data_IF_457850559325
#
_entry.id   IF_457850559325
#
_cell.length_a   1.000
_cell.length_b   1.000
_cell.length_c   1.000
_cell.angle_alpha   90.00
_cell.angle_beta   90.00
_cell.angle_gamma   90.00
#
_symmetry.space_group_name_H-M   'P 1'
#
loop_
_entity.id
_entity.type
_entity.pdbx_description
1 polymer ?
#
# COMPACT_ATOMS: atom_id res chain seq x y z
N UNK A 1 -1.79 18.42 -20.22
CA UNK A 1 -3.15 18.27 -19.86
C UNK A 1 -3.71 18.43 -18.29
N UNK A 2 -4.64 19.03 -17.63
CA UNK A 2 -4.60 19.44 -16.26
C UNK A 2 -6.02 18.57 -15.82
N UNK A 3 -5.99 17.64 -15.47
CA UNK A 3 -7.19 17.24 -14.73
C UNK A 3 -7.84 17.85 -13.70
N UNK A 4 -9.14 18.52 -13.99
CA UNK A 4 -9.25 18.94 -12.64
C UNK A 4 -10.40 17.87 -11.73
N UNK A 5 -10.31 17.77 -10.51
CA UNK A 5 -11.28 17.38 -9.62
C UNK A 5 -12.33 18.13 -9.06
N UNK A 6 -13.69 18.51 -9.87
CA UNK A 6 -14.75 18.88 -9.02
C UNK A 6 -15.23 18.14 -8.25
N UNK A 7 -15.21 19.09 -6.55
CA UNK A 7 -16.28 18.81 -5.54
C UNK A 7 -17.02 19.60 -5.80
N UNK A 8 -18.15 19.57 -5.25
CA UNK A 8 -19.78 20.18 -5.50
C UNK A 8 -19.68 19.84 -3.80
N UNK A 9 -19.48 21.29 -2.75
CA UNK A 9 -19.77 21.77 -1.70
C UNK A 9 -20.78 22.90 -2.42
N UNK A 10 -22.29 22.90 -1.46
CA UNK A 10 -23.01 24.35 -2.18
C UNK A 10 -22.21 25.08 -1.21
N UNK A 11 -22.40 26.43 -1.34
CA UNK A 11 -22.79 27.47 -0.64
C UNK A 11 -21.15 28.30 -0.64
N UNK A 12 -21.24 29.80 -1.56
CA UNK A 12 -20.57 30.73 -0.71
C UNK A 12 -19.71 31.32 -0.63
N UNK A 13 -18.95 32.35 -1.29
CA UNK A 13 -17.98 33.02 -0.93
C UNK A 13 -16.94 33.31 -0.45
N UNK A 14 -15.54 33.01 -0.95
CA UNK A 14 -14.55 33.90 -1.06
C UNK A 14 -13.76 34.28 0.56
N UNK A 15 -13.09 34.10 1.13
CA UNK A 15 -11.79 35.21 1.48
C UNK A 15 -10.48 34.14 1.59
N UNK A 16 -9.41 35.44 1.22
CA UNK A 16 -8.02 34.51 1.14
C UNK A 16 -7.74 34.15 2.39
N UNK A 17 -6.96 33.46 3.15
CA UNK A 17 -6.37 32.58 4.08
C UNK A 17 -5.51 31.60 3.47
N UNK A 18 -4.03 32.24 3.90
CA UNK A 18 -2.46 30.79 3.83
C UNK A 18 -2.84 29.83 4.30
N UNK A 19 -3.13 28.52 3.88
CA UNK A 19 -3.04 27.39 4.85
C UNK A 19 -2.00 26.52 4.40
N UNK A 20 -1.49 25.63 5.32
CA UNK A 20 0.18 24.81 5.70
C UNK A 20 -0.82 23.47 4.58
N UNK A 21 0.35 23.03 3.59
CA UNK A 21 0.34 21.89 2.47
C UNK A 21 -0.63 20.81 3.79
N UNK A 22 -1.26 20.31 3.32
CA UNK A 22 -2.16 18.41 2.96
C UNK A 22 -0.98 17.22 3.90
N UNK A 23 -0.64 17.75 5.34
CA UNK A 23 -0.48 16.91 6.04
C UNK A 23 -1.59 16.05 6.68
N UNK A 24 -2.56 16.09 7.09
CA UNK A 24 -3.53 15.70 7.67
C UNK A 24 -4.81 14.83 6.88
N UNK A 25 -4.61 14.25 5.96
CA UNK A 25 -5.50 13.75 5.70
C UNK A 25 -4.65 11.83 5.31
N UNK A 26 -3.52 11.63 5.70
CA UNK A 26 -2.90 10.13 5.87
C UNK A 26 -3.11 9.43 6.85
N UNK A 27 -3.19 10.34 8.11
CA UNK A 27 -3.70 9.78 9.34
C UNK A 27 -5.59 8.63 9.64
N UNK A 28 -5.80 9.19 8.49
CA UNK A 28 -7.62 8.58 8.77
C UNK A 28 -7.87 7.49 8.29
N UNK A 29 -6.97 6.50 7.42
CA UNK A 29 -6.99 5.17 6.92
C UNK A 29 -6.63 3.96 7.58
N UNK A 30 -5.45 4.19 8.51
CA UNK A 30 -4.96 2.90 9.42
C UNK A 30 -6.14 2.18 10.63
N UNK A 31 -7.06 2.91 10.74
CA UNK A 31 -8.04 2.78 11.73
C UNK A 31 -9.09 1.69 10.81
N UNK A 32 -9.16 0.59 11.49
CA UNK A 32 -10.41 -0.66 11.03
C UNK A 32 -10.00 -1.91 10.50
N UNK A 33 -9.08 -2.71 9.83
CA UNK A 33 -9.39 -4.15 9.60
C UNK A 33 -8.85 -4.95 10.59
N UNK A 34 -8.89 -5.25 11.88
CA UNK A 34 -8.77 -6.29 12.82
C UNK A 34 -9.74 -7.18 12.66
N UNK A 35 -9.77 -8.14 11.65
CA UNK A 35 -10.36 -9.22 11.63
C UNK A 35 -10.60 -10.23 13.06
N UNK A 36 -10.97 -10.36 13.78
CA UNK A 36 -10.88 -11.31 14.76
C UNK A 36 -11.19 -13.01 15.07
N UNK A 37 -10.18 -13.14 13.99
CA UNK A 37 -10.22 -14.61 13.30
C UNK A 37 -10.24 -15.56 14.69
N UNK A 38 -10.86 -16.01 14.97
CA UNK A 38 -11.14 -17.32 15.94
C UNK A 38 -10.67 -18.80 15.17
N UNK A 39 -9.75 -18.82 14.79
CA UNK A 39 -9.21 -19.85 14.31
C UNK A 39 -8.01 -20.61 14.72
N UNK A 40 -8.17 -21.77 15.53
CA UNK A 40 -6.60 -22.21 15.86
C UNK A 40 -5.68 -22.63 14.87
N UNK A 41 -4.88 -21.91 14.47
CA UNK A 41 -3.47 -22.39 13.81
C UNK A 41 -2.51 -21.48 14.25
N UNK A 42 -1.24 -22.14 14.17
CA UNK A 42 0.10 -21.47 15.36
C UNK A 42 0.07 -19.77 14.52
N UNK A 43 -0.33 -18.71 15.75
CA UNK A 43 -0.07 -17.62 15.22
C UNK A 43 1.50 -17.33 15.40
N UNK A 44 2.46 -17.55 14.74
CA UNK A 44 3.87 -16.47 14.92
C UNK A 44 4.16 -15.74 16.19
N UNK A 45 4.25 -16.35 16.96
CA UNK A 45 4.14 -15.68 18.36
C UNK A 45 5.23 -14.24 18.39
N UNK A 46 4.75 -13.21 18.46
CA UNK A 46 4.63 -11.75 18.10
C UNK A 46 6.11 -11.97 18.61
N UNK A 47 6.75 -11.45 18.04
CA UNK A 47 8.51 -11.83 18.55
C UNK A 47 9.22 -10.25 18.98
N UNK A 48 8.44 -9.83 20.75
CA UNK A 48 8.75 -8.38 21.11
C UNK A 48 7.52 -7.73 20.49
N UNK A 49 7.89 -6.01 20.64
CA UNK A 49 7.23 -5.30 20.49
C UNK A 49 6.95 -4.73 19.15
N UNK A 50 7.41 -5.55 18.41
CA UNK A 50 8.00 -5.33 16.96
C UNK A 50 7.17 -5.64 15.85
N UNK A 51 6.59 -5.14 15.01
CA UNK A 51 5.71 -5.83 13.90
C UNK A 51 7.15 -5.83 12.63
N UNK A 52 7.35 -6.43 12.01
CA UNK A 52 8.08 -7.31 10.83
C UNK A 52 7.45 -6.64 9.54
N UNK A 53 7.40 -5.91 8.75
CA UNK A 53 6.64 -5.42 7.47
C UNK A 53 7.75 -5.34 6.20
N UNK A 54 7.40 -6.41 5.30
CA UNK A 54 7.72 -6.10 4.03
C UNK A 54 7.34 -5.70 2.96
N UNK A 55 8.06 -4.28 2.76
CA UNK A 55 7.21 -3.40 1.89
C UNK A 55 7.86 -3.27 0.36
N UNK A 56 6.92 -3.41 -0.76
CA UNK A 56 6.88 -3.63 -2.02
C UNK A 56 6.30 -2.09 -2.62
N UNK A 57 7.62 -1.22 -3.10
CA UNK A 57 6.66 -0.02 -3.57
C UNK A 57 7.83 0.55 -4.40
N UNK A 58 7.54 1.69 -5.14
CA UNK A 58 8.06 2.70 -5.78
C UNK A 58 7.59 3.57 -6.35
N UNK A 59 6.73 4.62 -5.22
CA UNK A 59 6.06 5.90 -5.18
C UNK A 59 7.12 7.20 -5.41
N UNK A 60 6.42 7.80 -5.99
CA UNK A 60 6.58 8.87 -6.86
C UNK A 60 6.17 10.29 -6.71
N UNK A 61 5.84 10.90 -6.65
CA UNK A 61 5.31 12.41 -6.78
C UNK A 61 6.18 13.32 -6.99
N UNK A 62 5.36 14.48 -8.42
CA UNK A 62 6.20 15.73 -8.40
C UNK A 62 5.62 16.79 -7.45
N UNK A 63 6.88 17.56 -6.75
CA UNK A 63 6.68 18.64 -6.40
C UNK A 63 6.24 20.09 -7.17
N UNK A 64 5.85 20.79 -6.55
CA UNK A 64 5.59 22.07 -6.95
C UNK A 64 6.73 22.78 -7.87
N UNK A 65 7.74 22.60 -7.58
CA UNK A 65 8.79 22.64 -8.40
C UNK A 65 8.67 21.62 -9.48
N UNK A 66 8.43 20.38 -9.52
CA UNK A 66 8.20 19.64 -10.85
C UNK A 66 9.64 18.52 -10.36
N UNK A 67 10.20 18.75 -9.42
CA UNK A 67 10.97 17.56 -9.12
C UNK A 67 10.21 15.89 -8.80
N UNK A 68 10.70 15.20 -8.80
CA UNK A 68 10.11 13.89 -8.80
C UNK A 68 10.72 13.78 -7.14
N UNK A 69 10.19 13.65 -5.89
CA UNK A 69 9.83 13.04 -4.77
C UNK A 69 10.22 11.27 -4.51
N UNK A 70 10.51 11.12 -3.98
CA UNK A 70 10.31 9.65 -3.62
C UNK A 70 9.30 9.48 -2.28
N UNK A 71 7.96 8.85 -2.69
CA UNK A 71 6.85 9.31 -1.93
C UNK A 71 7.12 7.45 -0.62
N UNK A 72 8.15 7.19 -1.27
CA UNK A 72 8.31 5.16 -0.17
C UNK A 72 8.69 6.13 1.24
N UNK A 73 9.37 6.72 1.33
CA UNK A 73 10.01 7.55 2.84
C UNK A 73 9.13 8.66 3.44
N UNK A 74 8.02 8.88 3.00
CA UNK A 74 7.20 8.96 3.93
C UNK A 74 6.20 8.25 4.59
N UNK A 75 6.15 6.88 4.15
CA UNK A 75 5.48 5.91 4.58
C UNK A 75 6.25 4.77 5.82
N UNK A 76 7.62 4.79 5.07
CA UNK A 76 9.22 4.25 5.77
C UNK A 76 8.79 5.09 6.88
N UNK A 77 9.00 6.49 7.51
CA UNK A 77 9.44 7.11 8.28
C UNK A 77 8.03 7.24 9.46
N UNK A 78 6.99 7.14 8.90
CA UNK A 78 5.88 7.26 9.30
C UNK A 78 5.93 5.88 10.28
N UNK A 79 5.81 4.75 9.69
CA UNK A 79 6.26 3.32 10.69
C UNK A 79 7.54 3.70 11.86
N UNK A 80 8.71 3.78 11.03
CA UNK A 80 9.41 4.09 12.17
C UNK A 80 9.57 4.74 13.07
N UNK A 81 8.46 6.75 13.10
CA UNK A 81 8.22 7.14 13.73
C UNK A 81 6.63 6.59 14.70
N UNK A 82 6.31 5.65 14.70
CA UNK A 82 5.54 5.21 15.29
C UNK A 82 5.74 4.84 16.92
N UNK A 83 5.02 5.47 17.75
CA UNK A 83 5.19 6.23 19.25
C UNK A 83 4.72 5.16 20.21
N UNK A 84 4.06 3.90 19.59
CA UNK A 84 2.89 2.89 20.31
C UNK A 84 3.62 2.01 19.82
N UNK A 85 3.95 1.20 18.56
CA UNK A 85 4.36 -0.14 18.23
C UNK A 85 5.82 0.52 17.41
N UNK A 86 6.68 -1.03 17.47
CA UNK A 86 7.91 -0.67 16.95
C UNK A 86 8.07 -0.89 15.48
N UNK A 87 8.80 -0.70 14.10
CA UNK A 87 8.15 -1.72 12.95
C UNK A 87 9.24 -1.75 12.56
N UNK A 88 9.75 -2.76 12.19
CA UNK A 88 11.08 -3.22 11.47
C UNK A 88 10.89 -3.29 9.70
N UNK A 89 10.63 -2.74 9.28
CA UNK A 89 10.55 -2.31 7.83
C UNK A 89 11.66 -3.05 6.61
N UNK A 90 11.23 -3.82 6.00
CA UNK A 90 12.60 -4.27 4.74
C UNK A 90 11.37 -3.94 3.52
N UNK A 91 11.89 -2.54 3.06
CA UNK A 91 11.66 -1.50 1.42
C UNK A 91 12.40 -2.62 0.52
N UNK A 92 11.49 -2.81 -0.48
CA UNK A 92 12.04 -3.44 -1.75
C UNK A 92 11.43 -2.81 -3.14
N UNK A 93 12.12 -1.79 -3.99
CA UNK A 93 11.48 -0.96 -5.02
C UNK A 93 11.80 -2.55 -5.99
N UNK A 94 10.68 -2.49 -7.47
CA UNK A 94 11.04 -3.18 -8.17
C UNK A 94 11.97 -2.90 -9.14
N UNK A 95 12.65 -3.68 -9.99
CA UNK A 95 13.84 -4.02 -10.72
C UNK A 95 12.92 -3.56 -12.08
N UNK A 96 12.64 -2.49 -12.24
CA UNK A 96 12.20 -1.97 -13.84
C UNK A 96 10.88 -2.37 -13.71
N UNK A 97 10.53 -3.23 -15.01
CA UNK A 97 9.72 -3.81 -16.07
C UNK A 97 9.43 -5.55 -14.73
N UNK A 98 10.50 -5.80 -15.28
CA UNK A 98 10.35 -7.30 -14.56
C UNK A 98 10.02 -7.34 -12.62
N UNK A 99 9.95 -6.01 -12.09
CA UNK A 99 9.68 -6.13 -10.61
C UNK A 99 10.15 -7.08 -9.99
N UNK A 100 9.34 -7.87 -9.84
CA UNK A 100 9.99 -9.23 -8.18
C UNK A 100 9.75 -10.43 -8.68
N UNK A 101 10.02 -10.58 -10.14
CA UNK A 101 9.70 -11.61 -10.54
C UNK A 101 10.72 -12.77 -10.00
N UNK A 102 12.23 -12.27 -10.34
CA UNK A 102 12.94 -12.95 -10.09
C UNK A 102 13.49 -13.21 -8.56
N UNK A 103 12.35 -12.60 -7.62
CA UNK A 103 12.89 -12.15 -5.97
C UNK A 103 12.30 -13.29 -5.54
N UNK A 104 13.03 -14.33 -4.09
CA UNK A 104 11.95 -14.65 -3.54
C UNK A 104 12.06 -13.99 -2.45
N UNK A 105 10.72 -13.34 -2.27
CA UNK A 105 9.73 -12.83 -1.58
C UNK A 105 9.66 -12.99 0.32
N UNK A 106 9.55 -14.47 0.58
CA UNK A 106 9.35 -15.36 1.45
C UNK A 106 8.57 -14.51 2.62
N UNK A 107 6.93 -14.23 2.11
CA UNK A 107 6.30 -13.39 2.86
C UNK A 107 6.05 -13.88 3.81
N UNK A 108 6.13 -14.92 4.34
CA UNK A 108 5.88 -15.45 5.63
C UNK A 108 6.92 -15.32 6.84
N UNK A 109 7.77 -14.86 6.55
CA UNK A 109 8.55 -14.35 7.41
C UNK A 109 7.96 -12.41 8.09
N UNK A 110 7.54 -12.33 7.27
CA UNK A 110 7.30 -10.38 7.83
C UNK A 110 5.47 -11.07 8.61
N UNK A 111 5.11 -10.06 9.25
CA UNK A 111 3.95 -9.74 10.11
C UNK A 111 3.16 -9.15 9.18
N UNK A 112 3.36 -8.33 8.01
CA UNK A 112 2.28 -7.65 7.09
C UNK A 112 3.31 -7.10 5.99
N UNK A 113 2.81 -7.26 4.54
CA UNK A 113 2.96 -6.89 3.69
C UNK A 113 2.42 -6.10 2.92
N UNK A 114 3.00 -5.07 2.59
CA UNK A 114 2.53 -3.29 2.29
C UNK A 114 2.73 -3.32 0.45
N UNK A 115 1.73 -3.26 -0.43
CA UNK A 115 2.09 -2.93 -1.89
C UNK A 115 2.16 -1.20 -1.66
N UNK A 116 2.91 -0.40 -2.28
CA UNK A 116 2.53 1.18 -2.95
C UNK A 116 2.83 1.38 -4.13
N UNK A 117 1.62 1.72 -5.13
CA UNK A 117 2.40 1.81 -6.70
C UNK A 117 2.96 0.59 -7.04
N UNK A 118 2.21 -0.43 -6.58
CA UNK A 118 2.97 -2.01 -7.58
C UNK A 118 2.16 -2.40 -8.93
N UNK A 119 2.73 -2.56 -9.77
CA UNK A 119 2.18 -3.30 -10.93
C UNK A 119 2.20 -4.59 -10.67
N UNK A 120 0.34 -5.12 -12.07
CA UNK A 120 0.37 -6.77 -11.68
C UNK A 120 1.32 -7.55 -12.12
N UNK A 121 2.19 -6.79 -13.38
CA UNK A 121 3.31 -7.34 -13.77
C UNK A 121 4.63 -8.09 -12.91
N UNK A 122 4.60 -6.72 -12.26
CA UNK A 122 5.59 -7.07 -11.18
C UNK A 122 5.46 -8.64 -10.67
N UNK A 123 4.76 -8.91 -10.30
CA UNK A 123 4.73 -10.59 -9.91
C UNK A 123 4.26 -11.93 -10.69
N UNK A 124 4.63 -12.82 -10.19
CA UNK A 124 4.55 -14.68 -10.91
C UNK A 124 2.98 -14.58 -10.65
N UNK A 125 2.26 -15.21 -11.25
CA UNK A 125 1.51 -15.64 -10.73
C UNK A 125 1.47 -16.99 -9.56
N UNK A 126 2.80 -17.51 -9.14
CA UNK A 126 3.39 -18.03 -8.33
C UNK A 126 3.78 -17.64 -6.79
N UNK A 127 4.06 -16.17 -7.17
CA UNK A 127 3.75 -15.30 -5.73
C UNK A 127 2.63 -14.99 -5.44
N UNK A 128 1.89 -14.91 -6.50
CA UNK A 128 0.57 -14.02 -5.53
C UNK A 128 -0.12 -15.29 -5.38
N UNK A 129 -0.28 -16.63 -5.46
CA UNK A 129 -0.94 -17.35 -4.91
C UNK A 129 0.18 -18.06 -3.59
N UNK A 130 1.22 -17.36 -3.22
CA UNK A 130 2.04 -17.24 -1.99
C UNK A 130 1.58 -16.06 -0.96
N UNK A 131 1.58 -15.06 -1.77
CA UNK A 131 1.05 -13.81 -0.85
C UNK A 131 -0.63 -14.52 -0.62
N UNK A 132 -1.78 -14.66 -1.21
CA UNK A 132 -2.92 -15.31 -1.07
C UNK A 132 -2.72 -16.32 0.48
N UNK A 133 -1.77 -16.96 -0.04
CA UNK A 133 -1.57 -18.81 1.43
C UNK A 133 -1.20 -17.63 2.59
N UNK A 134 -0.38 -16.91 2.35
CA UNK A 134 0.12 -15.96 3.39
C UNK A 134 -1.46 -15.16 4.54
N UNK A 135 -1.72 -14.35 3.50
CA UNK A 135 -3.18 -13.63 4.29
C UNK A 135 -3.88 -14.58 4.60
N UNK A 136 -4.79 -15.60 4.09
CA UNK A 136 -5.74 -16.38 4.53
C UNK A 136 -5.04 -17.11 5.61
N UNK A 137 -3.78 -17.13 5.93
CA UNK A 137 -3.14 -17.95 7.64
C UNK A 137 -2.79 -16.85 8.09
N UNK A 138 -3.50 -16.04 8.16
CA UNK A 138 -3.62 -14.44 9.58
C UNK A 138 -2.13 -13.66 8.78
N UNK A 139 -1.81 -13.78 7.87
CA UNK A 139 -0.62 -12.62 7.40
C UNK A 139 -1.71 -10.72 7.29
N UNK A 140 -0.83 -9.87 7.32
CA UNK A 140 -1.65 -8.46 7.05
C UNK A 140 -0.96 -8.46 6.16
N UNK A 141 -2.27 -7.77 5.20
CA UNK A 141 -2.49 -7.24 3.81
C UNK A 141 -2.37 -5.81 3.74
N UNK A 142 -1.63 -4.40 3.21
CA UNK A 142 -2.02 -3.75 2.97
C UNK A 142 -1.73 -2.92 1.74
N UNK A 143 -2.90 -2.35 1.17
CA UNK A 143 -2.54 -1.57 -0.34
C UNK A 143 -2.79 -0.46 -0.78
N UNK A 144 -1.62 0.14 -0.76
CA UNK A 144 -1.90 2.27 -1.51
C UNK A 144 -2.14 2.13 -2.57
N UNK A 145 -3.11 3.07 -2.90
CA UNK A 145 -3.78 3.05 -4.43
C UNK A 145 -2.51 4.03 -4.94
N UNK A 146 -2.40 4.42 -6.37
CA UNK A 146 -1.22 5.07 -7.09
C UNK A 146 -1.98 4.26 -8.94
N UNK A 147 -1.14 4.84 -9.33
CA UNK A 147 -0.76 4.70 -11.23
C UNK A 147 -0.78 2.86 -11.22
N UNK A 148 -0.19 2.08 -10.29
CA UNK A 148 -0.07 0.73 -10.16
C UNK A 148 -1.02 -0.06 -9.10
N UNK A 149 -1.82 0.71 -8.59
CA UNK A 149 -2.50 0.35 -7.59
C UNK A 149 -4.10 0.38 -7.79
N UNK A 150 -4.91 -1.19 -7.24
CA UNK A 150 -6.23 -1.10 -7.73
C UNK A 150 -6.32 -1.35 -9.32
N UNK A 151 -6.92 -0.66 -10.06
CA UNK A 151 -7.42 -0.65 -11.52
C UNK A 151 -6.16 0.18 -12.01
N UNK A 152 -5.96 1.05 -11.50
CA UNK A 152 -4.50 2.10 -11.80
C UNK A 152 -4.61 3.01 -13.05
N UNK A 153 -3.88 3.69 -13.60
CA UNK A 153 -3.93 4.07 -14.69
C UNK A 153 -3.37 3.19 -16.10
N UNK A 154 -4.00 3.04 -17.15
CA UNK A 154 -4.24 2.74 -17.96
C UNK A 154 -3.96 0.73 -17.71
N UNK A 155 -3.00 0.26 -17.57
CA UNK A 155 -2.50 -1.41 -17.79
C UNK A 155 -1.65 -1.39 -16.56
N UNK A 156 -1.73 -0.34 -15.91
CA UNK A 156 -0.33 -0.29 -14.99
C UNK A 156 -1.06 -1.26 -13.33
N UNK A 157 -2.13 -0.86 -13.16
CA UNK A 157 -2.95 -1.31 -12.03
C UNK A 157 -3.84 -3.08 -12.21
N UNK A 158 -5.07 -2.97 -13.11
CA UNK A 158 -5.37 -4.11 -13.81
C UNK A 158 -5.29 -5.18 -12.49
N UNK A 159 -5.67 -4.92 -11.40
CA UNK A 159 -5.69 -5.75 -9.91
C UNK A 159 -7.24 -6.35 -10.00
N UNK A 160 -8.01 -6.00 -10.62
CA UNK A 160 -9.09 -7.03 -10.69
C UNK A 160 -9.31 -8.17 -10.93
N UNK A 161 -10.28 -8.91 -10.78
CA UNK A 161 -10.34 -10.47 -11.16
C UNK A 161 -8.73 -11.07 -10.65
N UNK A 162 -7.95 -10.91 -10.17
CA UNK A 162 -6.61 -11.44 -9.42
C UNK A 162 -6.87 -12.28 -8.24
N UNK A 163 -5.93 -12.90 -7.51
CA UNK A 163 -6.18 -13.14 -6.46
C UNK A 163 -6.08 -12.01 -5.48
N UNK A 164 -5.60 -10.88 -5.46
CA UNK A 164 -5.09 -9.57 -4.81
C UNK A 164 -6.48 -9.01 -4.55
N UNK A 165 -7.42 -8.73 -5.56
CA UNK A 165 -8.50 -8.37 -5.42
C UNK A 165 -9.35 -8.95 -4.35
N UNK A 166 -9.67 -10.32 -4.65
CA UNK A 166 -9.85 -11.29 -2.98
C UNK A 166 -9.23 -11.38 -2.17
N UNK A 167 -8.41 -10.90 -1.98
CA UNK A 167 -8.32 -10.80 -0.35
C UNK A 167 -8.33 -9.09 -0.01
N UNK A 168 -8.68 -8.00 -0.93
CA UNK A 168 -8.75 -6.73 -0.37
C UNK A 168 -10.56 -6.79 -0.19
N UNK A 169 -10.69 -6.04 1.00
CA UNK A 169 -12.42 -5.58 1.38
C UNK A 169 -12.94 -4.92 -0.12
N UNK A 170 -12.87 -3.97 -0.55
CA UNK A 170 -12.85 -3.84 -1.91
C UNK A 170 -13.32 -4.49 -3.04
N UNK A 171 -13.94 -4.12 -3.95
CA UNK A 171 -13.93 -4.21 -5.19
C UNK A 171 -13.15 -3.54 -6.17
N UNK A 172 -12.36 -4.11 -7.26
CA UNK A 172 -11.95 -3.26 -8.06
C UNK A 172 -12.15 -2.91 -9.37
N UNK A 173 -12.06 -1.77 -10.26
CA UNK A 173 -12.71 -1.84 -11.48
C UNK A 173 -11.77 -1.33 -12.12
N UNK A 174 -11.12 -1.89 -12.85
CA UNK A 174 -9.99 -1.54 -14.07
C UNK A 174 -10.54 -1.46 -14.96
N UNK A 175 -9.74 0.35 -15.93
CA UNK A 175 -10.08 0.84 -16.48
C UNK A 175 -10.65 0.44 -18.16
#
# INVERSE_FOLDING_TARGET
MSCRFTLHLNGGVMMKRVRRPLGLILMSVIAFSVIPISGAYASKRFRGNSVDVLYLGNDYYQDDDGNWVDANVFIIEALENSRHVSFNVTHIAPLGYDGYIFMDLAFGDYDTVIFSEVWRTHFSEGQLKELEKYVKTGGGFVMFGGWGGFGGFESYGEWDKTVVERMLPVSIKSN
#
